data_IF_983972208577
#
_entry.id   IF_983972208577
#
_cell.length_a   1.000
_cell.length_b   1.000
_cell.length_c   1.000
_cell.angle_alpha   90.00
_cell.angle_beta   90.00
_cell.angle_gamma   90.00
#
_symmetry.space_group_name_H-M   'P 1'
#
loop_
_entity.id
_entity.type
_entity.pdbx_description
1 polymer ?
#
# COMPACT_ATOMS: atom_id res chain seq x y z
N UNK A 1 -16.79 18.59 -36.81
CA UNK A 1 -16.61 18.68 -35.36
C UNK A 1 -17.47 17.99 -34.40
N UNK A 2 -16.67 16.88 -34.23
CA UNK A 2 -17.55 16.26 -33.38
C UNK A 2 -16.55 15.94 -31.78
N UNK A 3 -16.83 16.26 -30.74
CA UNK A 3 -15.72 16.25 -29.51
C UNK A 3 -16.13 14.98 -29.08
N UNK A 4 -15.52 13.91 -28.96
CA UNK A 4 -15.92 12.87 -27.95
C UNK A 4 -14.35 12.65 -27.39
N UNK A 5 -14.52 13.42 -26.36
CA UNK A 5 -13.63 13.41 -25.35
C UNK A 5 -14.20 12.27 -24.47
N UNK A 6 -13.77 11.14 -24.18
CA UNK A 6 -14.48 10.36 -23.35
C UNK A 6 -14.03 10.46 -21.88
N UNK A 7 -14.62 10.73 -21.33
CA UNK A 7 -14.47 11.00 -19.86
C UNK A 7 -13.35 10.31 -19.02
N UNK A 8 -12.23 10.87 -19.02
CA UNK A 8 -11.52 9.86 -18.14
C UNK A 8 -12.69 9.72 -16.71
N UNK A 9 -13.01 8.87 -16.68
CA UNK A 9 -12.88 7.59 -15.38
C UNK A 9 -11.53 7.19 -14.77
N UNK A 10 -11.22 8.19 -14.46
CA UNK A 10 -10.11 8.08 -13.24
C UNK A 10 -10.79 7.81 -12.12
N UNK A 11 -10.97 6.48 -11.74
CA UNK A 11 -11.76 5.43 -11.03
C UNK A 11 -10.00 5.83 -10.17
N UNK A 12 -10.18 6.29 -8.70
CA UNK A 12 -9.57 6.69 -8.39
C UNK A 12 -9.02 5.07 -7.79
N UNK A 13 -8.63 4.33 -8.53
CA UNK A 13 -7.60 3.05 -7.77
C UNK A 13 -6.16 3.90 -7.83
N UNK A 14 -6.34 4.34 -6.69
CA UNK A 14 -5.22 4.39 -6.02
C UNK A 14 -4.18 3.07 -5.98
N UNK A 15 -4.14 2.33 -7.17
CA UNK A 15 -3.13 1.55 -6.48
C UNK A 15 -2.21 1.74 -5.25
N UNK A 16 -2.00 0.27 -4.36
CA UNK A 16 -1.21 0.72 -3.24
C UNK A 16 0.10 1.35 -3.63
N UNK A 17 0.84 2.05 -2.81
CA UNK A 17 1.91 2.22 -3.16
C UNK A 17 3.35 0.95 -3.42
N UNK A 18 4.10 1.37 -4.23
CA UNK A 18 4.73 0.02 -4.85
C UNK A 18 5.69 -0.67 -3.73
N UNK A 19 5.77 0.30 -2.74
CA UNK A 19 6.24 -0.83 -1.28
C UNK A 19 5.27 -1.32 -0.39
N UNK A 20 3.64 -0.72 -0.28
CA UNK A 20 2.57 -1.27 0.55
C UNK A 20 2.70 -2.82 -0.48
N UNK A 21 2.79 -2.58 -2.13
CA UNK A 21 2.01 -4.03 -2.80
C UNK A 21 3.32 -4.97 -2.74
N UNK A 22 4.58 -4.58 -2.47
CA UNK A 22 5.76 -5.28 -1.97
C UNK A 22 4.92 -5.95 -0.56
N UNK A 23 5.27 -5.35 0.43
CA UNK A 23 4.70 -5.95 1.45
C UNK A 23 3.76 -6.94 1.29
N UNK A 24 2.57 -6.78 0.24
CA UNK A 24 1.09 -7.29 0.41
C UNK A 24 1.44 -8.58 -0.01
N UNK A 25 2.81 -9.00 -1.39
CA UNK A 25 2.96 -10.22 -2.01
C UNK A 25 4.02 -10.54 -1.58
N UNK A 26 4.90 -10.17 -0.16
CA UNK A 26 6.03 -10.79 0.48
C UNK A 26 5.31 -11.49 1.58
N UNK A 27 5.08 -10.83 2.20
CA UNK A 27 4.18 -11.29 3.41
C UNK A 27 2.80 -11.84 3.29
N UNK A 28 2.36 -11.93 2.43
CA UNK A 28 0.77 -12.32 2.47
C UNK A 28 -0.63 -11.31 3.11
N UNK A 29 0.44 -10.18 2.95
CA UNK A 29 -0.78 -8.74 4.00
C UNK A 29 -1.93 -8.72 2.93
N UNK A 30 -3.31 -8.18 3.99
CA UNK A 30 -4.20 -7.28 3.63
C UNK A 30 -3.34 -5.92 3.42
N UNK A 31 -4.64 -5.05 2.32
CA UNK A 31 -3.79 -4.13 1.94
C UNK A 31 -3.64 -2.56 3.15
N UNK A 32 -4.51 -2.91 4.39
CA UNK A 32 -4.68 -2.35 5.60
C UNK A 32 -3.61 -2.18 6.09
N UNK A 33 -2.93 -3.61 6.38
CA UNK A 33 -1.77 -3.95 7.23
C UNK A 33 -0.61 -3.98 6.59
N UNK A 34 -0.55 -3.82 5.12
CA UNK A 34 0.75 -3.54 4.45
C UNK A 34 0.93 -2.32 4.73
N UNK A 35 -0.24 -1.72 4.69
CA UNK A 35 -0.41 0.18 4.67
C UNK A 35 0.14 1.01 6.22
N UNK A 36 -0.14 -0.24 7.30
CA UNK A 36 0.18 0.08 8.91
C UNK A 36 1.60 0.03 8.90
N UNK A 37 2.23 -1.57 8.10
CA UNK A 37 3.93 -1.84 8.01
C UNK A 37 4.64 -0.74 7.25
N UNK A 38 4.03 -0.24 6.15
CA UNK A 38 5.31 0.29 5.86
C UNK A 38 5.11 1.97 6.67
N UNK A 39 3.80 2.47 7.46
CA UNK A 39 4.63 3.53 8.09
C UNK A 39 4.93 3.16 9.12
N UNK A 40 4.70 1.98 10.03
CA UNK A 40 5.50 1.43 11.00
C UNK A 40 7.08 1.67 10.61
N UNK A 41 7.53 0.81 9.47
CA UNK A 41 9.05 1.38 8.91
C UNK A 41 9.37 2.39 8.81
N UNK A 42 9.12 3.44 8.46
CA UNK A 42 8.88 4.79 8.12
C UNK A 42 9.42 5.67 9.58
N UNK A 43 8.26 5.30 10.34
CA UNK A 43 7.89 5.97 11.88
C UNK A 43 8.82 5.39 12.67
N UNK A 44 9.65 4.16 12.96
CA UNK A 44 10.28 3.54 13.99
C UNK A 44 12.14 3.12 13.11
N UNK A 45 11.87 3.39 11.82
CA UNK A 45 13.03 3.06 10.66
C UNK A 45 13.41 1.73 11.01
N UNK A 46 12.52 0.87 10.79
CA UNK A 46 13.11 -0.71 11.08
C UNK A 46 12.51 -1.44 9.99
N UNK A 47 12.85 -2.86 10.15
CA UNK A 47 12.65 -3.38 8.66
C UNK A 47 11.45 -4.01 8.11
N UNK A 48 11.29 -4.27 6.88
CA UNK A 48 9.85 -5.17 7.20
C UNK A 48 9.44 -6.51 8.00
N UNK A 49 10.17 -7.09 8.67
CA UNK A 49 10.16 -8.42 9.42
C UNK A 49 10.08 -7.54 10.67
N UNK A 50 10.31 -6.77 11.14
CA UNK A 50 10.26 -6.20 12.15
C UNK A 50 8.98 -5.43 12.46
N UNK A 51 8.73 -4.46 11.20
CA UNK A 51 7.50 -4.08 11.33
C UNK A 51 6.47 -4.77 11.41
N UNK A 52 6.15 -6.06 10.47
CA UNK A 52 5.02 -6.71 11.13
C UNK A 52 5.24 -7.31 12.07
N UNK A 53 6.15 -7.85 12.72
CA UNK A 53 6.19 -8.51 14.16
C UNK A 53 5.41 -7.44 14.85
N UNK A 54 5.74 -5.92 14.97
CA UNK A 54 5.20 -4.72 15.47
C UNK A 54 3.98 -4.61 15.58
N UNK A 55 3.31 -4.67 14.08
CA UNK A 55 1.46 -4.44 13.57
C UNK A 55 0.97 -5.90 14.31
N UNK A 56 1.18 -6.99 14.58
CA UNK A 56 0.80 -8.08 15.02
C UNK A 56 0.81 -8.25 16.61
N UNK A 57 1.72 -7.68 17.35
CA UNK A 57 1.88 -6.86 18.49
C UNK A 57 1.05 -5.88 19.14
N UNK A 58 0.14 -5.33 18.32
CA UNK A 58 -0.45 -3.55 19.05
C UNK A 58 -2.35 -4.50 18.88
#
# INVERSE_FOLDING_TARGET
MSTDNPIENNTTNETPDEDVKELMESHDLDQDTAERVQEIMDDLGVDEDDAVEIEESL
#
